data_IF_215992764133
#
_entry.id   IF_215992764133
#
_cell.length_a   1.000
_cell.length_b   1.000
_cell.length_c   1.000
_cell.angle_alpha   90.00
_cell.angle_beta   90.00
_cell.angle_gamma   90.00
#
_symmetry.space_group_name_H-M   'P 1'
#
loop_
_entity.id
_entity.type
_entity.pdbx_description
1 polymer ?
#
# COMPACT_ATOMS: atom_id res chain seq x y z
N UNK A 1 -10.84 17.81 -9.12
CA UNK A 1 -11.40 16.52 -8.81
C UNK A 1 -10.34 15.75 -7.99
N UNK A 2 -10.91 14.81 -7.33
CA UNK A 2 -10.25 14.11 -6.33
C UNK A 2 -8.88 13.60 -6.34
N UNK A 3 -8.12 13.31 -7.41
CA UNK A 3 -6.54 13.34 -7.40
C UNK A 3 -6.01 14.50 -7.48
N UNK A 4 -6.74 15.74 -7.81
CA UNK A 4 -6.21 17.35 -7.77
C UNK A 4 -5.36 17.56 -6.35
N UNK A 5 -6.53 17.28 -5.04
CA UNK A 5 -6.33 17.15 -3.85
C UNK A 5 -5.04 16.54 -3.47
N UNK A 6 -5.67 15.32 -3.70
CA UNK A 6 -4.44 14.65 -2.97
C UNK A 6 -3.26 15.03 -3.77
N UNK A 7 -2.63 14.84 -5.11
CA UNK A 7 -1.30 15.41 -5.69
C UNK A 7 -0.83 16.58 -5.02
N UNK A 8 -2.03 17.88 -4.55
CA UNK A 8 -1.60 18.86 -3.55
C UNK A 8 -1.06 18.14 -2.29
N UNK A 9 -1.28 17.59 -1.54
CA UNK A 9 -1.45 17.26 -0.64
C UNK A 9 -0.30 15.67 0.29
N UNK A 10 -0.09 14.74 -1.05
CA UNK A 10 0.69 13.92 -0.92
C UNK A 10 2.34 14.41 0.04
N UNK A 11 2.71 15.17 -0.70
CA UNK A 11 4.37 16.23 -0.93
C UNK A 11 4.13 16.47 0.47
N UNK A 12 3.47 16.99 1.62
CA UNK A 12 2.75 17.73 2.72
C UNK A 12 3.28 16.66 4.50
N UNK A 13 3.06 15.02 3.71
CA UNK A 13 3.18 13.82 4.52
C UNK A 13 3.78 12.91 4.19
N UNK A 14 4.53 13.10 3.14
CA UNK A 14 5.40 11.89 2.67
C UNK A 14 6.14 12.48 1.09
N UNK A 15 7.62 11.77 1.09
CA UNK A 15 8.43 12.12 -0.22
C UNK A 15 7.86 11.37 -1.27
N UNK A 16 7.58 9.97 -0.73
CA UNK A 16 7.30 8.58 -2.04
C UNK A 16 5.51 8.24 -2.31
N UNK A 17 4.67 9.99 -1.93
CA UNK A 17 3.21 9.72 -1.57
C UNK A 17 2.58 9.80 -3.30
N UNK A 18 3.53 10.63 -3.91
CA UNK A 18 3.01 11.08 -5.51
C UNK A 18 3.65 9.44 -6.41
N UNK A 19 4.65 8.71 -6.22
CA UNK A 19 4.85 7.74 -6.48
C UNK A 19 4.00 6.33 -6.37
N UNK A 20 3.50 6.31 -5.01
CA UNK A 20 2.40 5.41 -4.70
C UNK A 20 1.29 5.71 -5.73
N UNK A 21 0.76 6.92 -6.14
CA UNK A 21 -0.40 7.44 -6.67
C UNK A 21 -0.28 7.11 -8.41
N UNK A 22 1.04 7.06 -8.49
CA UNK A 22 1.32 7.23 -10.07
C UNK A 22 2.48 6.11 -10.71
N UNK A 23 2.73 5.44 -10.19
CA UNK A 23 3.70 4.49 -10.37
C UNK A 23 3.49 2.93 -9.23
N UNK A 24 2.79 2.79 -8.96
CA UNK A 24 1.93 1.30 -8.44
C UNK A 24 0.80 0.74 -8.98
N UNK A 25 0.94 -0.61 -9.40
CA UNK A 25 -0.47 -1.38 -9.46
C UNK A 25 -0.45 -2.40 -8.36
N UNK A 26 -1.76 -2.36 -7.92
CA UNK A 26 -2.22 -4.05 -7.03
C UNK A 26 -3.10 -4.81 -7.47
N UNK A 27 -2.87 -6.01 -6.66
CA UNK A 27 -3.97 -6.72 -6.69
C UNK A 27 -4.83 -7.12 -5.46
N UNK A 28 -5.79 -6.81 -4.89
CA UNK A 28 -6.28 -6.79 -3.82
C UNK A 28 -8.10 -8.05 -3.87
N UNK A 29 -7.76 -8.39 -2.82
CA UNK A 29 -9.32 -9.41 -2.32
C UNK A 29 -9.87 -8.98 -1.76
N UNK A 30 -11.41 -8.72 -1.59
CA UNK A 30 -12.52 -8.20 -0.80
C UNK A 30 -13.10 -9.39 -0.09
N UNK A 31 -13.31 -9.51 1.02
CA UNK A 31 -13.51 -10.80 2.26
C UNK A 31 -14.66 -10.44 2.90
N UNK A 32 -15.86 -11.00 3.72
CA UNK A 32 -16.59 -10.45 4.12
C UNK A 32 -16.41 -11.33 5.31
N UNK A 33 -17.16 -10.82 6.72
CA UNK A 33 -17.41 -11.49 7.75
C UNK A 33 -18.66 -11.56 8.44
N UNK A 34 -19.05 -12.80 9.14
CA UNK A 34 -20.35 -13.02 9.49
C UNK A 34 -20.82 -12.15 11.02
N UNK A 35 -20.02 -11.59 11.89
CA UNK A 35 -19.93 -10.68 12.89
C UNK A 35 -18.71 -9.73 13.07
N UNK A 36 -19.16 -9.09 14.16
CA UNK A 36 -17.86 -8.31 14.26
C UNK A 36 -16.48 -8.85 15.09
N UNK A 37 -16.99 -10.07 15.91
CA UNK A 37 -16.09 -10.69 16.74
C UNK A 37 -15.10 -11.79 15.66
N UNK A 38 -15.94 -12.28 14.33
CA UNK A 38 -15.17 -12.70 13.20
C UNK A 38 -14.50 -11.48 12.26
N UNK A 39 -15.10 -10.27 11.80
CA UNK A 39 -13.83 -9.27 11.51
C UNK A 39 -12.95 -8.97 12.28
N UNK A 40 -13.05 -8.93 13.40
CA UNK A 40 -12.38 -8.60 14.33
C UNK A 40 -11.06 -9.70 14.15
N UNK A 41 -11.67 -11.00 14.60
CA UNK A 41 -10.20 -12.14 14.09
C UNK A 41 -9.58 -12.34 12.85
N UNK A 42 -10.15 -11.81 11.64
CA UNK A 42 -9.88 -11.94 10.25
C UNK A 42 -9.02 -10.77 9.97
N UNK A 43 -9.28 -9.22 10.60
CA UNK A 43 -8.65 -8.02 10.56
C UNK A 43 -7.20 -8.28 11.22
N UNK A 44 -7.06 -8.94 12.30
CA UNK A 44 -5.77 -9.08 12.99
C UNK A 44 -4.65 -10.26 12.55
N UNK A 45 -5.30 -11.34 11.90
CA UNK A 45 -4.83 -12.59 11.10
C UNK A 45 -4.45 -11.81 9.90
N UNK A 46 -5.39 -11.41 8.89
CA UNK A 46 -4.34 -10.67 7.76
C UNK A 46 -3.61 -9.53 7.89
N UNK A 47 -3.98 -8.26 8.86
CA UNK A 47 -2.20 -7.51 9.33
C UNK A 47 -1.28 -8.36 9.94
N UNK A 48 -1.39 -9.45 10.49
CA UNK A 48 -0.66 -10.39 10.37
C UNK A 48 0.39 -11.28 9.63
N UNK A 49 -0.02 -12.12 8.64
CA UNK A 49 0.11 -12.26 7.45
C UNK A 49 0.54 -11.44 6.40
N UNK A 50 0.32 -10.26 6.40
CA UNK A 50 -0.14 -9.01 5.23
C UNK A 50 1.53 -9.07 4.61
N UNK A 51 3.02 -9.35 5.62
CA UNK A 51 4.29 -9.27 5.43
C UNK A 51 4.67 -10.34 4.57
N UNK A 52 4.24 -11.64 4.79
CA UNK A 52 4.29 -12.89 4.02
C UNK A 52 3.33 -13.05 2.64
N UNK A 53 2.31 -12.16 2.44
CA UNK A 53 1.74 -11.96 1.32
C UNK A 53 2.88 -11.00 0.66
N UNK A 54 3.03 -9.91 1.13
CA UNK A 54 3.85 -9.11 0.62
C UNK A 54 5.33 -9.65 -0.16
N UNK A 55 5.60 -10.56 0.90
CA UNK A 55 7.28 -11.38 0.32
C UNK A 55 6.70 -12.17 -1.09
N UNK A 56 5.81 -12.76 -0.81
CA UNK A 56 5.61 -14.12 -1.71
C UNK A 56 5.13 -13.53 -3.10
N UNK A 57 4.52 -12.14 -3.32
CA UNK A 57 4.04 -11.46 -4.34
C UNK A 57 4.86 -10.19 -4.75
N UNK A 58 6.16 -10.03 -3.79
CA UNK A 58 6.71 -9.22 -4.05
C UNK A 58 7.63 -9.40 -6.33
N UNK A 59 6.72 -7.88 -6.44
CA UNK A 59 7.26 -7.87 -7.69
C UNK A 59 7.48 -6.30 -8.35
N UNK A 60 8.38 -5.41 -8.07
CA UNK A 60 9.33 -4.48 -8.46
C UNK A 60 10.33 -3.84 -7.85
N UNK A 61 11.19 -4.68 -8.84
CA UNK A 61 12.48 -4.60 -8.42
C UNK A 61 13.53 -3.39 -9.21
N UNK A 62 12.62 -3.35 -10.13
CA UNK A 62 13.30 -2.01 -11.08
C UNK A 62 12.68 -0.72 -10.99
N UNK A 63 13.58 0.31 -11.06
CA UNK A 63 12.92 2.08 -10.99
C UNK A 63 13.34 2.50 -12.61
N UNK A 64 13.38 3.36 -13.51
CA UNK A 64 13.52 3.82 -14.31
C UNK A 64 14.50 2.92 -14.78
N UNK A 65 13.99 1.17 -15.51
CA UNK A 65 15.15 0.78 -16.43
C UNK A 65 16.18 0.28 -15.48
N UNK A 66 16.24 0.40 -14.33
CA UNK A 66 17.59 0.17 -13.47
C UNK A 66 16.91 -0.78 -12.04
N UNK A 67 18.13 -1.34 -11.70
CA UNK A 67 17.53 -2.21 -10.04
C UNK A 67 17.58 -0.90 -9.55
N UNK A 68 16.50 -0.90 -8.27
CA UNK A 68 16.02 -0.37 -7.51
C UNK A 68 16.67 -0.64 -5.64
N UNK A 69 17.29 -1.98 -5.73
CA UNK A 69 17.90 -2.56 -4.14
C UNK A 69 16.05 -3.19 -3.46
N UNK A 70 15.64 -3.10 -3.96
CA UNK A 70 14.31 -3.93 -3.67
C UNK A 70 13.65 -4.85 -3.82
N UNK A 71 13.27 -5.80 -3.59
CA UNK A 71 11.98 -6.85 -4.52
C UNK A 71 11.07 -6.09 -4.66
N UNK A 72 10.05 -5.34 -3.80
CA UNK A 72 9.15 -4.65 -3.74
C UNK A 72 9.02 -3.21 -3.09
N UNK A 73 9.56 -2.09 -4.48
CA UNK A 73 9.76 -1.04 -4.04
C UNK A 73 8.24 -0.52 -3.73
N UNK A 74 7.21 -1.01 -4.49
CA UNK A 74 5.94 -0.52 -4.25
C UNK A 74 5.40 -0.35 -2.79
N UNK A 75 5.78 -1.69 -2.02
CA UNK A 75 5.80 -2.11 -0.41
C UNK A 75 6.39 -0.79 0.43
N UNK A 76 7.59 -0.68 -0.02
CA UNK A 76 8.64 0.26 0.48
C UNK A 76 8.03 2.33 0.27
N UNK A 77 7.06 2.15 -0.82
CA UNK A 77 6.43 3.18 -0.83
C UNK A 77 5.24 3.69 -0.23
N UNK A 78 4.42 2.66 0.68
CA UNK A 78 3.39 2.72 0.84
C UNK A 78 3.44 3.90 2.29
N UNK A 79 2.52 4.56 1.98
CA UNK A 79 1.81 6.14 3.13
C UNK A 79 1.79 6.05 4.09
N UNK A 80 1.74 6.08 5.59
CA UNK A 80 0.36 5.68 6.29
C UNK A 80 -0.57 6.09 6.28
N UNK A 81 -1.39 4.81 7.09
CA UNK A 81 -3.14 5.49 6.29
C UNK A 81 -2.99 6.86 7.46
N UNK A 82 -2.61 7.09 8.29
CA UNK A 82 -2.98 8.26 9.34
C UNK A 82 -2.32 9.37 8.61
N UNK A 83 -1.56 9.50 7.40
CA UNK A 83 -1.52 10.45 6.75
C UNK A 83 -2.12 11.49 5.75
N UNK A 84 -3.36 10.38 6.06
CA UNK A 84 -4.82 11.53 4.92
C UNK A 84 -5.47 11.92 5.88
N UNK A 85 -5.90 13.42 5.62
CA UNK A 85 -6.69 13.75 6.09
C UNK A 85 -8.39 13.83 5.53
N UNK A 86 -9.19 12.54 6.60
CA UNK A 86 -10.80 12.36 6.75
C UNK A 86 -11.26 13.37 7.16
#
# INVERSE_FOLDING_TARGET
GRYEIMKKYMPKVGSLGLDMMFRTCTVQVNLDFSSEADMIRKFRAGLALQPIATALFANSPFTDGKPNGFVSMRRYMKVPMWSFPF
#
